data_IF_625060928625
#
_entry.id   IF_625060928625
#
_cell.length_a   1.000
_cell.length_b   1.000
_cell.length_c   1.000
_cell.angle_alpha   90.00
_cell.angle_beta   90.00
_cell.angle_gamma   90.00
#
_symmetry.space_group_name_H-M   'P 1'
#
loop_
_entity.id
_entity.type
_entity.pdbx_description
1 polymer ?
#
# COMPACT_ATOMS: atom_id res chain seq x y z
N UNK A 1 -12.74 -14.70 -8.68
CA UNK A 1 -11.57 -14.12 -8.99
C UNK A 1 -11.68 -12.62 -9.86
N UNK A 2 -11.23 -11.59 -8.86
CA UNK A 2 -11.26 -10.36 -9.55
C UNK A 2 -10.09 -9.92 -9.79
N UNK A 3 -10.10 -8.84 -11.42
CA UNK A 3 -9.01 -8.35 -11.59
C UNK A 3 -8.09 -7.82 -10.68
N UNK A 4 -7.09 -7.35 -9.97
CA UNK A 4 -5.80 -6.59 -9.44
C UNK A 4 -5.43 -5.50 -10.21
N UNK A 5 -6.33 -4.06 -10.25
CA UNK A 5 -6.01 -3.16 -11.41
C UNK A 5 -4.53 -2.38 -10.17
N UNK A 6 -3.72 -2.28 -10.45
CA UNK A 6 -2.04 -2.18 -10.68
C UNK A 6 -2.34 -0.74 -10.73
N UNK A 7 -2.31 0.42 -9.70
CA UNK A 7 -1.64 1.92 -10.15
C UNK A 7 -0.56 1.68 -9.45
N UNK A 8 0.65 1.32 -10.95
CA UNK A 8 1.95 2.10 -10.75
C UNK A 8 2.40 3.77 -10.36
N UNK A 9 3.30 4.38 -9.99
CA UNK A 9 3.39 6.06 -10.17
C UNK A 9 3.11 6.66 -11.14
N UNK A 10 2.53 7.38 -11.59
CA UNK A 10 2.52 7.81 -13.08
C UNK A 10 3.81 9.14 -13.19
N UNK A 11 4.56 8.78 -13.90
CA UNK A 11 5.95 10.12 -14.25
C UNK A 11 5.02 10.93 -15.10
N UNK A 12 5.08 11.57 -14.62
CA UNK A 12 4.56 13.26 -15.40
C UNK A 12 5.60 13.39 -16.62
N UNK A 13 4.93 13.45 -17.57
CA UNK A 13 5.85 13.72 -19.03
C UNK A 13 4.89 15.33 -19.31
N UNK A 14 5.98 16.17 -18.82
CA UNK A 14 5.46 17.66 -19.91
C UNK A 14 5.23 17.86 -20.96
N UNK A 15 3.79 18.48 -21.28
CA UNK A 15 3.52 18.62 -22.36
C UNK A 15 4.30 19.73 -22.63
N UNK A 16 4.95 19.74 -23.74
CA UNK A 16 5.57 21.03 -24.40
C UNK A 16 4.23 22.05 -25.24
N UNK A 17 3.28 22.76 -25.07
CA UNK A 17 2.56 23.78 -26.19
C UNK A 17 3.97 23.99 -27.36
N UNK A 18 3.61 24.14 -28.09
CA UNK A 18 3.65 25.53 -29.21
C UNK A 18 2.81 25.37 -30.57
N UNK A 19 1.95 26.72 -30.35
CA UNK A 19 1.06 27.52 -31.12
C UNK A 19 2.00 28.01 -32.46
N UNK A 20 1.91 27.75 -33.93
CA UNK A 20 1.47 29.09 -34.63
C UNK A 20 0.91 28.36 -35.86
N UNK A 21 0.61 28.54 -36.83
CA UNK A 21 -0.03 29.41 -37.39
C UNK A 21 -0.92 29.51 -39.13
N UNK A 22 -1.79 29.37 -39.36
CA UNK A 22 -2.35 30.04 -40.70
C UNK A 22 -2.15 28.73 -41.78
N UNK A 23 -3.12 29.28 -41.76
CA UNK A 23 -3.96 28.46 -43.59
C UNK A 23 -5.20 28.19 -43.80
N UNK A 24 -5.98 29.37 -44.23
CA UNK A 24 -7.39 29.22 -44.95
C UNK A 24 -7.57 28.69 -46.18
N UNK A 25 -8.79 27.51 -46.51
CA UNK A 25 -9.88 28.43 -47.26
C UNK A 25 -10.95 26.79 -47.61
N UNK A 26 -11.93 27.78 -47.65
CA UNK A 26 -12.76 27.08 -47.76
C UNK A 26 -13.85 26.23 -48.67
N UNK A 27 -15.08 25.97 -49.28
CA UNK A 27 -15.81 24.91 -48.22
C UNK A 27 -16.60 24.16 -49.82
N UNK A 28 -17.46 23.22 -49.03
CA UNK A 28 -18.77 22.77 -49.58
C UNK A 28 -18.83 21.02 -49.76
N UNK A 29 -20.19 20.40 -49.42
CA UNK A 29 -21.24 20.51 -49.64
C UNK A 29 -21.80 19.15 -49.50
N UNK A 30 -23.18 18.93 -48.65
CA UNK A 30 -24.54 17.86 -48.50
C UNK A 30 -23.87 16.91 -48.94
N UNK A 31 -24.71 15.87 -48.56
CA UNK A 31 -26.32 15.36 -47.76
C UNK A 31 -26.73 14.03 -47.98
N UNK A 32 -27.37 13.34 -47.05
CA UNK A 32 -28.17 12.15 -47.47
C UNK A 32 -28.63 11.56 -46.04
N UNK A 33 -29.62 11.92 -45.86
CA UNK A 33 -30.82 10.79 -45.07
C UNK A 33 -30.57 9.35 -45.68
N UNK A 34 -31.49 8.15 -44.87
CA UNK A 34 -32.71 6.99 -45.06
C UNK A 34 -31.90 6.31 -44.62
N UNK A 35 -32.36 5.39 -43.44
CA UNK A 35 -33.61 4.63 -42.87
C UNK A 35 -33.41 3.42 -43.44
N UNK A 36 -33.77 2.18 -42.51
CA UNK A 36 -34.62 1.10 -42.25
C UNK A 36 -34.61 -0.30 -42.37
N UNK A 37 -34.41 -0.53 -41.57
CA UNK A 37 -35.27 -2.00 -41.43
C UNK A 37 -34.53 -3.65 -41.61
N UNK A 38 -34.35 -4.46 -40.44
CA UNK A 38 -34.81 -5.60 -40.51
C UNK A 38 -34.04 -6.98 -41.28
N UNK A 39 -34.04 -8.00 -40.72
CA UNK A 39 -34.01 -9.15 -40.44
C UNK A 39 -32.47 -9.79 -40.17
N UNK A 40 -32.78 -10.83 -38.49
CA UNK A 40 -33.33 -12.12 -38.59
C UNK A 40 -32.30 -13.11 -39.16
N UNK A 41 -31.87 -13.46 -38.18
CA UNK A 41 -30.93 -15.26 -38.22
C UNK A 41 -29.78 -15.62 -38.83
N UNK A 42 -28.57 -15.85 -38.40
CA UNK A 42 -28.19 -17.03 -38.85
C UNK A 42 -27.48 -17.69 -37.51
N UNK A 43 -27.57 -18.74 -36.90
CA UNK A 43 -26.69 -19.22 -36.36
C UNK A 43 -25.92 -20.20 -37.54
N UNK A 44 -24.10 -20.14 -37.15
CA UNK A 44 -23.68 -20.97 -37.60
C UNK A 44 -22.30 -21.15 -36.44
N UNK A 45 -22.52 -23.00 -36.28
CA UNK A 45 -21.29 -23.59 -34.94
C UNK A 45 -20.30 -23.95 -36.61
N UNK A 46 -18.98 -23.86 -35.58
CA UNK A 46 -17.90 -24.64 -35.92
C UNK A 46 -16.30 -23.61 -35.65
N UNK A 47 -15.47 -24.69 -35.42
CA UNK A 47 -14.94 -25.16 -35.05
C UNK A 47 -13.20 -25.29 -34.01
N UNK A 48 -13.00 -26.26 -33.41
CA UNK A 48 -11.62 -26.13 -32.63
C UNK A 48 -10.19 -25.78 -33.57
N UNK A 49 -9.76 -25.55 -32.73
CA UNK A 49 -8.38 -25.61 -33.27
C UNK A 49 -7.33 -25.06 -32.36
N UNK A 50 -5.83 -25.54 -31.72
CA UNK A 50 -5.13 -24.92 -31.04
C UNK A 50 -3.62 -25.08 -31.57
N UNK A 51 -2.67 -24.21 -30.93
CA UNK A 51 -1.35 -24.06 -30.67
C UNK A 51 -0.80 -23.02 -30.11
N UNK A 52 -0.07 -23.10 -29.17
CA UNK A 52 1.14 -23.40 -28.91
C UNK A 52 2.20 -22.42 -29.50
N UNK A 53 3.20 -21.91 -28.56
CA UNK A 53 4.36 -21.24 -29.03
C UNK A 53 4.83 -20.39 -29.67
N UNK A 54 5.65 -19.61 -29.41
CA UNK A 54 6.51 -18.83 -30.29
C UNK A 54 6.70 -17.42 -28.90
N UNK A 55 7.50 -17.11 -28.43
CA UNK A 55 9.05 -17.08 -27.95
C UNK A 55 9.98 -16.23 -28.61
N UNK A 56 10.12 -15.08 -29.18
CA UNK A 56 11.00 -14.37 -29.70
C UNK A 56 12.54 -13.89 -28.61
N UNK A 57 13.76 -14.05 -28.77
CA UNK A 57 14.50 -13.37 -28.24
C UNK A 57 15.57 -12.59 -29.18
N UNK A 58 15.95 -11.01 -28.96
CA UNK A 58 17.63 -10.45 -29.58
C UNK A 58 17.34 -10.34 -30.94
N UNK A 59 18.24 -8.62 -30.60
CA UNK A 59 18.99 -8.47 -31.15
C UNK A 59 19.32 -6.92 -31.18
N UNK A 60 21.03 -6.67 -30.35
CA UNK A 60 21.73 -5.70 -30.23
C UNK A 60 21.91 -5.01 -31.59
N UNK A 61 21.37 -3.73 -31.00
CA UNK A 61 22.91 -3.12 -32.39
C UNK A 61 23.17 -2.20 -31.69
N UNK A 62 24.79 -1.98 -31.33
CA UNK A 62 25.47 -0.70 -31.15
C UNK A 62 26.00 0.35 -32.47
N UNK A 63 26.04 1.19 -32.46
CA UNK A 63 27.30 2.32 -32.88
C UNK A 63 27.58 3.68 -32.43
N UNK A 64 28.69 3.43 -31.79
CA UNK A 64 29.07 5.22 -31.21
C UNK A 64 29.37 5.48 -32.81
N UNK A 65 29.78 7.08 -33.35
CA UNK A 65 30.41 8.33 -32.54
C UNK A 65 30.04 9.66 -33.01
N UNK A 66 29.94 10.32 -32.23
CA UNK A 66 30.71 11.64 -32.94
C UNK A 66 29.98 13.19 -32.11
N UNK A 67 30.86 13.26 -31.21
CA UNK A 67 31.17 15.25 -30.74
C UNK A 67 30.56 15.97 -31.69
N UNK A 68 29.77 17.22 -30.59
CA UNK A 68 29.46 18.26 -31.26
C UNK A 68 29.92 19.24 -29.78
N UNK A 69 30.71 19.65 -29.94
CA UNK A 69 30.90 20.91 -28.46
C UNK A 69 29.95 22.63 -29.12
N UNK A 70 29.28 23.01 -27.97
CA UNK A 70 29.09 24.30 -27.80
C UNK A 70 29.30 24.95 -26.81
N UNK A 71 30.06 26.03 -26.63
CA UNK A 71 29.82 26.63 -25.06
C UNK A 71 29.15 28.23 -25.32
N UNK A 72 28.46 28.40 -24.37
CA UNK A 72 28.17 29.66 -23.78
C UNK A 72 27.38 30.24 -22.21
N UNK A 73 28.39 30.65 -21.40
CA UNK A 73 27.70 30.99 -20.23
C UNK A 73 26.70 31.91 -20.08
N UNK A 74 26.13 32.37 -18.83
CA UNK A 74 24.82 32.32 -18.41
C UNK A 74 23.87 33.91 -18.65
N UNK A 75 22.97 34.24 -18.30
CA UNK A 75 22.26 35.20 -17.94
C UNK A 75 21.38 35.26 -16.81
N UNK A 76 21.72 36.10 -15.74
CA UNK A 76 21.49 35.93 -14.59
C UNK A 76 20.31 37.30 -14.49
N UNK A 77 19.10 37.31 -13.65
CA UNK A 77 18.40 38.41 -13.33
C UNK A 77 17.60 37.64 -12.10
N UNK A 78 17.84 38.32 -11.03
CA UNK A 78 17.66 38.27 -9.89
C UNK A 78 16.07 38.85 -9.30
N UNK A 79 15.32 37.91 -8.63
CA UNK A 79 14.72 38.05 -7.39
C UNK A 79 13.25 38.29 -7.05
N UNK A 80 12.40 38.15 -5.94
CA UNK A 80 12.93 37.86 -4.84
C UNK A 80 13.01 36.84 -4.23
N UNK A 81 13.48 35.94 -3.16
CA UNK A 81 13.21 34.95 -2.69
C UNK A 81 12.11 35.19 -0.97
N UNK A 82 11.52 33.97 -1.53
CA UNK A 82 10.99 33.59 0.02
C UNK A 82 11.34 32.35 0.55
N UNK A 83 12.74 32.73 1.51
CA UNK A 83 12.88 31.40 2.54
C UNK A 83 12.37 31.19 3.17
N UNK A 84 11.59 30.04 3.22
CA UNK A 84 10.74 29.23 4.27
C UNK A 84 12.20 28.34 5.06
N UNK A 85 12.96 29.30 6.24
CA UNK A 85 14.12 28.18 6.79
C UNK A 85 13.25 27.63 7.67
N UNK A 86 12.84 26.41 7.49
CA UNK A 86 12.50 25.40 9.21
C UNK A 86 13.66 25.76 10.07
N UNK A 87 13.39 25.96 11.37
CA UNK A 87 14.46 25.83 12.32
C UNK A 87 15.03 24.76 12.50
N UNK A 88 16.44 24.77 12.42
CA UNK A 88 17.25 24.23 12.92
C UNK A 88 17.43 23.94 14.61
N UNK A 89 16.82 23.33 15.44
CA UNK A 89 16.42 23.03 17.01
C UNK A 89 17.80 22.49 16.86
N UNK A 90 19.03 23.26 17.90
CA UNK A 90 20.09 23.18 18.69
C UNK A 90 19.78 22.37 19.75
N UNK A 91 19.76 21.26 20.05
CA UNK A 91 19.51 20.27 20.62
C UNK A 91 20.41 21.33 22.17
N UNK A 92 19.93 21.91 22.99
CA UNK A 92 20.07 22.38 24.37
C UNK A 92 19.48 21.71 25.74
N UNK A 93 20.23 20.81 26.26
CA UNK A 93 19.75 20.00 27.26
C UNK A 93 18.72 20.31 28.33
N UNK A 94 17.71 19.21 29.20
CA UNK A 94 17.12 19.78 30.40
C UNK A 94 16.18 19.84 30.40
N UNK A 95 15.40 18.54 31.04
CA UNK A 95 13.96 18.45 31.10
C UNK A 95 13.25 17.10 31.82
N UNK A 96 12.87 16.55 31.94
CA UNK A 96 13.35 14.82 32.44
C UNK A 96 12.15 13.65 32.04
N UNK A 97 12.50 13.01 31.75
CA UNK A 97 11.88 11.85 31.44
C UNK A 97 11.06 11.38 30.47
N UNK A 98 11.52 11.44 28.94
CA UNK A 98 11.27 10.78 28.10
C UNK A 98 12.47 9.75 27.47
N UNK A 99 12.04 8.25 27.88
CA UNK A 99 12.73 7.31 27.30
C UNK A 99 13.32 7.22 26.13
N UNK A 100 14.70 8.25 25.53
CA UNK A 100 15.08 7.95 24.55
C UNK A 100 15.27 6.40 24.03
N UNK A 101 14.66 6.08 23.16
CA UNK A 101 15.58 4.79 22.59
C UNK A 101 15.95 5.27 21.32
N UNK A 102 16.92 5.96 21.32
CA UNK A 102 17.42 6.32 19.71
C UNK A 102 17.95 4.45 19.57
N UNK A 103 17.70 3.70 19.31
CA UNK A 103 17.72 2.88 17.90
C UNK A 103 19.40 2.51 17.26
N UNK A 104 20.25 3.24 17.46
CA UNK A 104 22.14 3.56 17.32
C UNK A 104 22.40 1.72 18.06
N UNK A 105 21.94 1.48 19.03
CA UNK A 105 22.49 0.28 20.07
C UNK A 105 22.57 -0.79 18.59
N UNK A 106 22.02 -0.97 17.72
CA UNK A 106 21.97 -1.78 16.47
C UNK A 106 22.50 -1.71 15.12
N UNK A 107 22.80 0.05 15.35
CA UNK A 107 23.73 0.56 13.92
C UNK A 107 25.27 0.27 13.98
N UNK A 108 25.75 -0.06 14.96
CA UNK A 108 27.25 -0.38 15.59
C UNK A 108 27.52 -1.91 15.34
N UNK A 109 26.46 -2.87 14.72
CA UNK A 109 26.53 -4.12 14.22
C UNK A 109 26.03 -4.49 13.10
N UNK A 110 26.15 -3.08 11.89
CA UNK A 110 25.20 -3.77 10.65
C UNK A 110 25.96 -2.47 9.83
N UNK A 111 27.52 -2.16 10.46
CA UNK A 111 28.31 -1.08 9.28
C UNK A 111 29.58 -1.70 9.68
N UNK A 112 30.76 -2.15 8.07
CA UNK A 112 32.03 -2.22 8.15
C UNK A 112 32.32 -0.78 7.60
N UNK A 113 33.39 0.14 8.52
CA UNK A 113 33.80 1.28 7.58
C UNK A 113 35.03 0.68 6.30
N UNK A 114 34.51 1.31 5.47
CA UNK A 114 36.03 1.14 4.08
C UNK A 114 36.15 2.90 3.68
N UNK A 115 37.58 2.85 3.38
CA UNK A 115 37.71 3.69 2.31
C UNK A 115 37.35 3.53 1.19
N UNK A 116 36.66 5.10 0.55
CA UNK A 116 35.84 5.12 -0.24
C UNK A 116 37.03 4.73 -1.83
N UNK A 117 36.76 3.99 -2.49
CA UNK A 117 37.17 4.00 -3.74
C UNK A 117 36.10 4.57 -4.89
N UNK A 118 37.46 5.06 -5.83
CA UNK A 118 36.17 5.70 -6.95
C UNK A 118 35.65 4.88 -8.06
N UNK A 119 35.53 3.58 -7.52
CA UNK A 119 34.91 2.75 -7.97
C UNK A 119 33.42 2.38 -7.80
N UNK A 120 33.07 3.22 -6.79
CA UNK A 120 31.97 2.32 -5.86
C UNK A 120 30.68 3.96 -6.09
N UNK A 121 29.42 3.07 -6.15
CA UNK A 121 28.32 4.11 -6.22
C UNK A 121 27.43 4.10 -4.64
N UNK A 122 27.80 5.28 -3.87
CA UNK A 122 27.34 5.67 -2.71
C UNK A 122 25.85 6.14 -2.65
N UNK A 123 24.89 5.72 -1.97
CA UNK A 123 24.19 5.89 -1.58
C UNK A 123 23.57 7.38 -0.71
N UNK A 124 23.37 8.29 -0.60
CA UNK A 124 22.80 9.66 0.68
C UNK A 124 22.00 8.67 1.30
N UNK A 125 21.85 9.20 2.84
CA UNK A 125 21.46 8.76 3.95
C UNK A 125 20.53 9.99 4.72
N UNK A 126 19.43 9.91 5.24
CA UNK A 126 18.41 10.82 6.01
C UNK A 126 17.90 10.71 7.26
N UNK A 127 18.32 11.06 8.05
CA UNK A 127 17.55 11.16 9.43
C UNK A 127 16.47 11.86 9.43
N UNK A 128 15.36 10.38 9.92
CA UNK A 128 13.62 10.75 9.81
C UNK A 128 13.74 10.86 11.30
N UNK A 129 13.13 12.14 12.02
CA UNK A 129 13.01 12.16 12.81
C UNK A 129 11.24 12.61 13.18
N UNK A 130 10.90 11.66 14.00
CA UNK A 130 9.44 11.81 14.56
C UNK A 130 8.87 11.74 15.77
N UNK A 131 8.20 12.48 16.12
CA UNK A 131 7.63 12.48 18.28
C UNK A 131 6.31 11.57 17.64
N UNK A 132 6.35 10.09 18.70
CA UNK A 132 5.53 9.90 19.36
C UNK A 132 4.66 10.35 20.31
N UNK A 133 3.14 10.76 20.35
CA UNK A 133 2.71 11.23 21.13
C UNK A 133 1.18 10.50 21.68
N UNK A 134 1.09 10.93 22.55
CA UNK A 134 -0.43 9.93 23.23
C UNK A 134 -1.62 10.67 22.67
N UNK A 135 -3.00 9.68 23.70
CA UNK A 135 -4.04 10.90 23.13
C UNK A 135 -4.50 11.92 23.31
N UNK A 136 -3.70 13.24 23.72
CA UNK A 136 -3.68 14.02 24.43
C UNK A 136 -2.58 15.28 23.94
N UNK A 137 -1.77 14.80 23.33
CA UNK A 137 -1.15 15.22 22.21
C UNK A 137 0.53 15.44 22.88
N UNK A 138 1.03 14.75 24.06
CA UNK A 138 2.20 14.72 24.80
C UNK A 138 2.94 14.01 24.37
N UNK A 139 4.34 14.38 23.62
CA UNK A 139 5.54 13.73 23.17
C UNK A 139 6.08 12.50 24.18
N UNK A 140 5.86 11.27 23.68
CA UNK A 140 5.54 10.20 24.65
C UNK A 140 7.03 9.38 24.47
N UNK A 141 7.51 9.61 23.02
CA UNK A 141 8.90 8.83 22.54
C UNK A 141 9.22 9.90 21.27
N UNK A 142 10.77 10.14 21.52
CA UNK A 142 11.60 10.50 19.80
C UNK A 142 11.62 9.07 19.10
N UNK A 143 11.42 8.83 17.52
CA UNK A 143 11.79 8.30 17.15
C UNK A 143 12.93 8.90 16.35
N UNK A 144 14.00 8.43 15.98
CA UNK A 144 14.56 8.62 15.37
C UNK A 144 15.08 7.36 14.21
N UNK A 145 14.87 7.03 13.02
CA UNK A 145 15.93 6.21 11.90
C UNK A 145 16.10 6.54 10.77
N UNK A 146 17.80 6.13 10.43
CA UNK A 146 18.30 6.28 9.48
C UNK A 146 18.14 5.31 7.99
N UNK A 147 17.33 6.50 7.26
CA UNK A 147 16.72 5.77 5.61
C UNK A 147 18.02 6.13 4.50
N UNK A 148 18.20 5.05 4.15
CA UNK A 148 19.08 5.20 2.87
C UNK A 148 17.93 5.46 1.51
N UNK A 149 18.18 6.25 0.69
CA UNK A 149 17.88 6.59 -0.28
C UNK A 149 17.51 6.07 -1.20
N UNK A 150 16.61 5.22 -1.09
CA UNK A 150 17.05 3.92 -2.48
C UNK A 150 16.01 4.68 -3.56
N UNK A 151 15.61 5.36 -3.46
CA UNK A 151 15.51 6.20 -4.96
C UNK A 151 16.54 6.17 -6.18
N UNK A 152 17.89 6.68 -5.57
CA UNK A 152 19.31 6.41 -6.67
C UNK A 152 19.94 5.10 -6.55
N UNK A 153 18.92 4.15 -6.22
CA UNK A 153 18.82 2.87 -6.58
C UNK A 153 18.91 2.61 -8.11
N UNK A 154 19.83 1.79 -8.65
CA UNK A 154 19.90 0.99 -10.12
C UNK A 154 19.63 -0.49 -10.16
N UNK A 155 18.26 -0.68 -10.80
CA UNK A 155 18.36 -2.47 -10.74
C UNK A 155 19.26 -2.71 -12.00
N UNK A 156 19.93 -4.33 -11.33
CA UNK A 156 20.74 -4.88 -12.27
C UNK A 156 22.59 -4.44 -11.55
N UNK A 157 22.61 -3.49 -10.90
CA UNK A 157 23.73 -2.86 -10.19
C UNK A 157 23.49 -3.02 -8.74
N UNK A 158 22.37 -2.14 -8.40
CA UNK A 158 22.38 -2.21 -6.55
C UNK A 158 21.49 -3.14 -5.95
N UNK A 159 20.29 -3.43 -7.06
CA UNK A 159 19.61 -4.97 -7.02
C UNK A 159 19.49 -5.55 -7.38
N UNK A 160 18.84 -6.48 -7.91
CA UNK A 160 18.60 -7.54 -8.98
C UNK A 160 16.61 -7.96 -8.53
N UNK A 161 16.10 -8.20 -7.35
CA UNK A 161 14.89 -8.73 -6.87
C UNK A 161 14.72 -7.73 -5.19
N UNK A 162 13.11 -7.47 -5.73
CA UNK A 162 12.78 -6.42 -4.65
C UNK A 162 11.62 -7.55 -3.97
N UNK A 163 11.34 -8.87 -5.18
CA UNK A 163 9.81 -8.85 -4.72
C UNK A 163 9.48 -9.40 -3.32
N UNK A 164 8.91 -9.30 -2.73
CA UNK A 164 8.48 -10.20 -1.34
C UNK A 164 6.65 -9.89 -1.08
N UNK A 165 6.82 -10.91 -0.15
CA UNK A 165 5.24 -11.69 -0.27
C UNK A 165 4.28 -11.23 0.69
N UNK A 166 3.46 -9.70 0.85
CA UNK A 166 3.01 -8.99 1.78
C UNK A 166 1.34 -9.64 1.97
N UNK A 167 0.63 -9.64 3.50
CA UNK A 167 -0.37 -10.84 3.69
C UNK A 167 -1.43 -9.51 3.01
N UNK A 168 -2.90 -10.10 2.33
CA UNK A 168 -3.78 -9.48 1.94
C UNK A 168 -4.49 -9.16 3.25
N UNK A 169 -5.32 -8.16 2.87
CA UNK A 169 -6.50 -8.12 3.75
C UNK A 169 -7.74 -8.99 4.02
N UNK A 170 -7.85 -10.03 2.71
CA UNK A 170 -8.99 -10.69 2.12
C UNK A 170 -7.94 -12.12 3.13
N UNK A 171 -6.52 -12.41 3.40
CA UNK A 171 -6.03 -13.43 4.39
C UNK A 171 -6.37 -13.19 5.49
N UNK A 172 -6.12 -11.64 5.94
CA UNK A 172 -6.35 -11.70 7.51
C UNK A 172 -7.57 -11.86 7.90
N UNK A 173 -8.37 -11.87 7.23
CA UNK A 173 -9.99 -11.55 7.17
C UNK A 173 -10.45 -12.90 7.22
N UNK A 174 -10.11 -13.89 6.47
CA UNK A 174 -9.87 -15.58 6.68
C UNK A 174 -9.69 -16.28 7.57
N UNK A 175 -8.22 -15.73 8.38
CA UNK A 175 -7.56 -16.12 9.48
C UNK A 175 -8.33 -15.21 10.83
N UNK A 176 -9.23 -14.10 10.38
CA UNK A 176 -9.89 -14.27 11.83
C UNK A 176 -11.24 -14.86 11.83
N UNK A 177 -11.54 -15.65 10.39
CA UNK A 177 -12.68 -16.28 10.36
C UNK A 177 -12.67 -17.59 10.89
N UNK A 178 -11.56 -18.03 10.85
CA UNK A 178 -10.50 -19.28 10.83
C UNK A 178 -10.66 -19.48 12.68
N UNK A 179 -10.03 -18.61 13.07
CA UNK A 179 -9.88 -18.37 14.54
C UNK A 179 -11.26 -18.16 15.28
N UNK A 180 -12.23 -17.48 14.64
CA UNK A 180 -13.44 -17.66 15.20
C UNK A 180 -13.96 -18.83 15.48
N UNK A 181 -13.96 -19.75 14.08
CA UNK A 181 -14.43 -21.12 13.77
C UNK A 181 -13.82 -22.12 14.91
N UNK A 182 -12.61 -21.69 14.85
CA UNK A 182 -11.68 -22.77 15.90
C UNK A 182 -11.42 -22.46 17.41
N UNK A 183 -12.64 -21.46 17.69
CA UNK A 183 -12.61 -21.03 19.24
C UNK A 183 -11.26 -20.45 19.47
N UNK A 184 -10.56 -19.53 18.89
CA UNK A 184 -8.90 -19.49 19.73
C UNK A 184 -8.79 -18.26 19.51
N UNK A 185 -8.00 -17.31 21.13
CA UNK A 185 -7.94 -16.11 20.71
C UNK A 185 -6.52 -16.01 19.83
N UNK A 186 -6.99 -14.60 18.93
CA UNK A 186 -5.71 -13.97 18.51
C UNK A 186 -4.47 -13.07 18.95
N UNK A 187 -3.37 -13.32 19.26
CA UNK A 187 -2.49 -12.06 19.26
C UNK A 187 -1.86 -11.87 18.37
N UNK A 188 -1.60 -10.57 19.00
CA UNK A 188 -0.25 -9.84 18.40
C UNK A 188 0.95 -9.46 18.52
N UNK A 189 1.85 -9.59 18.18
CA UNK A 189 3.46 -8.73 18.61
C UNK A 189 3.61 -8.05 17.23
N UNK A 190 5.19 -6.77 17.61
CA UNK A 190 5.66 -5.93 16.57
C UNK A 190 7.32 -6.38 16.77
N UNK A 191 7.85 -6.55 15.36
CA UNK A 191 9.39 -6.76 15.73
C UNK A 191 10.00 -5.45 15.53
N UNK A 192 10.87 -5.15 16.65
CA UNK A 192 10.92 -3.94 16.46
C UNK A 192 12.37 -4.00 15.24
N UNK A 193 12.51 -2.59 14.40
CA UNK A 193 13.26 -2.27 14.12
C UNK A 193 14.00 -3.52 12.41
N UNK A 194 12.20 -4.51 12.57
CA UNK A 194 12.47 -5.36 11.54
C UNK A 194 13.79 -5.96 10.58
N UNK A 195 13.71 -4.11 9.41
CA UNK A 195 14.53 -4.72 8.61
C UNK A 195 15.96 -4.95 8.62
N UNK A 196 16.63 -4.25 9.67
CA UNK A 196 17.76 -4.18 10.67
C UNK A 196 18.18 -5.97 10.76
N UNK A 197 17.55 -6.55 10.75
CA UNK A 197 17.33 -8.66 10.97
C UNK A 197 17.72 -8.70 9.78
N UNK A 198 17.60 -8.18 8.41
CA UNK A 198 17.26 -8.83 7.17
C UNK A 198 18.58 -8.93 6.66
N UNK A 199 18.64 -9.83 6.25
CA UNK A 199 20.50 -9.66 5.10
C UNK A 199 20.51 -9.50 4.33
N UNK A 200 20.97 -8.51 3.52
CA UNK A 200 21.45 -7.80 2.03
C UNK A 200 22.37 -9.00 1.74
N UNK A 201 22.04 -9.78 0.23
CA UNK A 201 22.92 -10.34 -0.43
C UNK A 201 24.21 -9.22 -1.37
N UNK A 202 23.39 -8.38 -1.69
CA UNK A 202 24.10 -6.97 -2.51
C UNK A 202 25.06 -6.13 -1.78
N UNK A 203 25.91 -5.87 -2.52
CA UNK A 203 26.82 -4.77 -2.07
C UNK A 203 26.35 -3.37 -2.06
N UNK A 204 25.73 -2.46 -1.30
CA UNK A 204 25.33 -1.42 -0.68
C UNK A 204 26.18 -0.69 0.18
N UNK A 205 26.66 0.22 -0.32
CA UNK A 205 27.42 1.50 0.12
C UNK A 205 26.79 3.08 0.73
N UNK A 206 26.64 3.42 1.48
CA UNK A 206 26.01 4.43 1.93
C UNK A 206 27.35 5.71 2.85
N UNK A 207 26.81 6.47 2.08
CA UNK A 207 27.46 7.62 2.90
C UNK A 207 27.32 7.99 4.38
N UNK A 208 28.50 8.83 5.16
CA UNK A 208 28.13 9.25 6.48
C UNK A 208 27.02 9.60 7.28
N UNK A 209 26.19 9.64 7.93
CA UNK A 209 25.09 10.93 8.63
C UNK A 209 25.53 12.04 8.67
N UNK A 210 25.16 13.00 8.32
CA UNK A 210 25.38 14.65 8.47
C UNK A 210 26.06 14.72 9.77
N UNK A 211 25.44 14.14 11.32
CA UNK A 211 25.53 14.37 12.48
C UNK A 211 27.01 13.71 13.05
N UNK A 212 26.86 12.46 12.07
CA UNK A 212 28.16 11.64 12.29
C UNK A 212 29.57 11.28 11.98
N UNK A 213 29.56 12.65 11.20
CA UNK A 213 31.05 12.37 10.09
C UNK A 213 32.23 12.35 11.08
N UNK A 214 33.12 11.45 10.31
CA UNK A 214 34.54 11.20 11.64
C UNK A 214 34.99 12.43 10.89
N UNK A 215 35.53 13.42 11.46
CA UNK A 215 36.46 14.46 11.73
C UNK A 215 37.62 14.19 10.47
N UNK A 216 38.22 13.01 11.28
CA UNK A 216 39.44 12.42 10.64
C UNK A 216 39.30 11.44 9.35
N UNK A 217 38.19 10.84 8.90
CA UNK A 217 37.96 10.68 7.85
C UNK A 217 36.42 10.85 6.70
N UNK A 218 36.68 12.22 6.52
CA UNK A 218 36.13 12.55 5.80
C UNK A 218 35.23 12.11 4.34
N UNK A 219 36.13 11.12 4.05
CA UNK A 219 35.72 10.05 2.75
C UNK A 219 35.44 8.74 3.00
N UNK A 220 35.39 8.58 4.02
CA UNK A 220 34.64 7.00 4.78
C UNK A 220 33.50 7.05 3.93
N UNK A 221 33.31 5.52 3.91
CA UNK A 221 31.88 5.96 3.41
C UNK A 221 31.30 3.85 4.09
N UNK A 222 30.39 3.69 4.87
CA UNK A 222 29.96 2.81 5.78
C UNK A 222 29.22 1.54 4.07
N UNK A 223 29.63 -0.04 4.65
CA UNK A 223 29.34 -0.84 3.92
C UNK A 223 28.02 -1.09 4.48
N UNK A 224 26.79 -1.66 3.97
CA UNK A 224 25.32 -1.64 4.70
C UNK A 224 25.86 -3.14 4.97
N UNK A 225 25.72 -3.99 6.27
CA UNK A 225 25.56 -5.06 6.07
C UNK A 225 23.94 -5.73 6.06
N UNK A 226 23.30 -4.85 6.65
CA UNK A 226 21.84 -5.59 6.87
C UNK A 226 21.09 -4.38 6.84
N UNK A 227 19.93 -4.79 5.82
CA UNK A 227 19.03 -3.98 5.10
C UNK A 227 18.31 -2.41 5.92
N UNK A 228 18.47 -1.78 5.71
CA UNK A 228 18.32 -0.20 5.83
C UNK A 228 16.58 0.23 5.38
N UNK A 229 16.38 0.91 6.35
CA UNK A 229 14.77 1.80 5.66
C UNK A 229 15.48 2.05 5.14
N UNK A 230 14.33 2.18 3.47
CA UNK A 230 15.17 3.45 2.42
C UNK A 230 15.72 2.52 1.32
N UNK A 231 15.62 0.93 1.41
CA UNK A 231 16.36 0.43 0.50
C UNK A 231 14.99 -0.63 -0.08
N UNK A 232 15.06 -0.98 -1.44
CA UNK A 232 14.34 -1.56 -2.42
C UNK A 232 14.60 -2.84 -2.08
N UNK A 233 14.97 -3.49 -1.72
CA UNK A 233 15.24 -5.07 -1.19
C UNK A 233 15.47 -5.19 0.55
N UNK A 234 14.85 -4.40 0.84
CA UNK A 234 14.87 -4.41 2.50
C UNK A 234 13.76 -5.07 2.80
N UNK A 235 12.85 -4.93 2.40
CA UNK A 235 11.14 -6.02 2.93
C UNK A 235 11.58 -7.46 2.57
N UNK A 236 12.32 -7.96 1.56
CA UNK A 236 12.45 -8.54 0.79
C UNK A 236 13.69 -9.48 1.80
N UNK A 237 14.72 -8.97 2.34
CA UNK A 237 16.05 -9.47 2.92
C UNK A 237 15.44 -9.61 4.35
N UNK A 238 14.31 -8.77 4.86
CA UNK A 238 13.61 -9.19 6.36
C UNK A 238 12.82 -10.14 5.95
N UNK A 239 11.79 -10.25 5.19
CA UNK A 239 10.80 -11.33 5.23
C UNK A 239 11.25 -12.66 5.15
N UNK A 240 12.71 -12.46 3.73
CA UNK A 240 13.02 -13.90 3.60
C UNK A 240 13.92 -14.81 4.99
N UNK A 241 14.69 -13.87 5.82
CA UNK A 241 15.23 -14.20 7.27
C UNK A 241 14.11 -14.92 8.24
N UNK A 242 12.92 -14.13 8.54
CA UNK A 242 11.83 -14.31 9.38
C UNK A 242 11.16 -15.95 8.86
N UNK A 243 10.98 -16.13 7.18
CA UNK A 243 10.42 -17.10 6.88
C UNK A 243 11.35 -18.34 7.02
N UNK A 244 12.67 -18.16 6.68
CA UNK A 244 13.81 -18.86 7.28
C UNK A 244 13.65 -19.39 8.48
N UNK A 245 14.04 -18.47 9.26
CA UNK A 245 13.82 -18.71 10.75
C UNK A 245 12.83 -19.69 11.01
N UNK A 246 11.59 -19.48 10.63
CA UNK A 246 9.72 -20.18 10.78
C UNK A 246 9.88 -21.59 10.44
N UNK A 247 10.34 -21.29 9.11
CA UNK A 247 10.54 -22.67 8.76
C UNK A 247 11.79 -23.58 9.35
N UNK A 248 12.70 -23.26 10.13
CA UNK A 248 13.70 -24.06 10.16
C UNK A 248 13.21 -24.91 11.91
N UNK A 249 12.68 -23.45 12.64
CA UNK A 249 11.52 -24.24 13.84
C UNK A 249 10.11 -25.15 13.81
N UNK A 250 9.86 -25.62 12.44
CA UNK A 250 9.12 -26.62 11.80
C UNK A 250 7.84 -26.04 11.59
N UNK A 251 7.89 -25.03 11.26
CA UNK A 251 6.14 -24.29 10.78
C UNK A 251 6.34 -24.91 9.31
N UNK A 252 5.00 -24.75 8.49
CA UNK A 252 4.96 -24.81 7.14
C UNK A 252 4.21 -23.76 6.70
N UNK A 253 5.09 -23.22 5.13
CA UNK A 253 4.76 -21.89 4.87
C UNK A 253 3.62 -22.40 3.93
N UNK A 254 2.20 -21.53 3.90
CA UNK A 254 1.14 -21.72 3.46
C UNK A 254 1.56 -21.62 1.72
N UNK A 255 0.54 -22.48 0.91
CA UNK A 255 0.39 -23.12 -0.32
C UNK A 255 0.10 -21.46 -1.21
N UNK A 256 -1.03 -21.12 -0.69
CA UNK A 256 -1.76 -19.79 -1.71
C UNK A 256 -0.97 -18.54 -1.02
N UNK A 257 -1.29 -18.41 0.36
CA UNK A 257 -0.77 -17.48 0.89
C UNK A 257 0.59 -17.54 1.44
N UNK A 258 1.68 -16.87 1.06
CA UNK A 258 3.36 -17.21 1.59
C UNK A 258 3.34 -16.82 2.66
N UNK A 259 2.99 -15.60 3.03
CA UNK A 259 2.70 -15.17 4.58
C UNK A 259 1.62 -15.63 5.60
N UNK A 260 0.82 -16.85 5.42
CA UNK A 260 0.29 -17.21 6.38
C UNK A 260 1.61 -18.68 6.73
N UNK A 261 1.84 -18.92 7.99
CA UNK A 261 2.54 -19.73 8.64
C UNK A 261 2.00 -20.77 9.56
N UNK A 262 1.77 -22.13 9.65
CA UNK A 262 1.28 -23.11 10.23
C UNK A 262 2.36 -23.98 11.07
N UNK A 263 2.11 -24.27 12.09
CA UNK A 263 2.32 -25.62 12.60
C UNK A 263 1.55 -26.57 13.05
N UNK A 264 1.46 -27.64 13.08
CA UNK A 264 0.40 -28.54 13.73
C UNK A 264 1.70 -29.54 15.26
N UNK A 265 0.25 -29.52 15.95
CA UNK A 265 1.02 -30.25 17.15
C UNK A 265 -0.38 -31.42 17.55
N UNK A 266 -0.25 -32.64 17.18
CA UNK A 266 -1.32 -33.52 16.95
C UNK A 266 -2.24 -33.01 16.26
N UNK A 267 -3.51 -32.73 17.03
CA UNK A 267 -5.24 -32.27 17.10
C UNK A 267 -4.95 -30.55 17.01
N UNK A 268 -4.05 -29.85 17.51
CA UNK A 268 -3.80 -28.58 17.80
C UNK A 268 -3.10 -28.32 16.90
N UNK A 269 -3.46 -26.76 16.27
CA UNK A 269 -2.66 -25.76 15.43
C UNK A 269 -2.57 -24.45 15.60
N UNK A 270 -1.24 -24.23 15.29
CA UNK A 270 -0.99 -22.42 15.91
C UNK A 270 -0.66 -22.07 14.07
N UNK A 271 -1.44 -21.07 14.05
CA UNK A 271 -1.25 -20.17 12.32
C UNK A 271 -0.99 -18.71 12.62
N UNK A 272 0.10 -18.47 11.63
CA UNK A 272 0.92 -17.26 12.15
C UNK A 272 0.79 -15.91 10.90
N UNK A 273 0.43 -14.93 10.65
CA UNK A 273 -0.08 -14.35 9.65
C UNK A 273 1.46 -13.17 9.62
N UNK A 274 1.81 -13.11 8.88
CA UNK A 274 3.38 -11.66 9.05
C UNK A 274 2.69 -10.66 7.73
N UNK A 275 2.71 -9.10 9.00
CA UNK A 275 2.48 -8.54 7.66
C UNK A 275 3.45 -7.38 7.91
N UNK A 276 4.35 -7.68 7.48
CA UNK A 276 6.06 -6.49 7.33
C UNK A 276 6.75 -6.54 8.43
N UNK A 277 6.50 -5.85 9.61
CA UNK A 277 6.99 -5.85 11.24
C UNK A 277 5.94 -6.09 12.01
N UNK A 278 4.93 -6.08 11.50
CA UNK A 278 3.93 -6.70 12.56
C UNK A 278 2.92 -8.43 12.37
N UNK A 279 2.92 -8.93 13.77
CA UNK A 279 2.31 -10.20 13.07
C UNK A 279 1.27 -10.33 14.39
N UNK A 280 0.57 -11.05 13.52
CA UNK A 280 -0.99 -11.93 14.21
C UNK A 280 -0.45 -13.46 14.40
N UNK A 281 -1.10 -14.13 15.65
CA UNK A 281 -1.18 -15.38 15.51
C UNK A 281 -2.07 -16.09 16.72
N UNK A 282 -2.56 -17.59 16.27
CA UNK A 282 -3.35 -17.84 17.52
C UNK A 282 -3.05 -19.27 17.37
N UNK A 283 -3.64 -20.03 18.33
CA UNK A 283 -3.44 -21.66 18.08
C UNK A 283 -4.77 -21.73 19.35
N UNK A 284 -5.53 -22.93 18.98
CA UNK A 284 -6.07 -23.87 19.65
C UNK A 284 -5.53 -24.14 21.03
N UNK A 285 -4.44 -24.21 21.27
CA UNK A 285 -3.83 -24.46 22.51
C UNK A 285 -3.35 -23.62 23.06
N UNK A 286 -3.33 -22.56 24.01
CA UNK A 286 -2.93 -21.61 24.01
C UNK A 286 -1.30 -21.60 24.77
N UNK A 287 -1.05 -22.77 25.16
CA UNK A 287 0.29 -23.15 25.40
C UNK A 287 1.45 -23.04 24.31
N UNK A 288 0.89 -23.60 22.93
CA UNK A 288 1.44 -23.21 21.07
C UNK A 288 1.70 -21.85 20.83
N UNK A 289 0.80 -20.66 21.57
CA UNK A 289 0.98 -19.42 21.55
C UNK A 289 2.42 -18.86 22.31
N UNK A 290 2.24 -19.70 23.38
CA UNK A 290 3.15 -18.99 24.33
C UNK A 290 4.52 -19.93 24.35
N UNK A 291 4.39 -20.46 23.41
CA UNK A 291 6.21 -20.97 23.28
C UNK A 291 6.25 -20.21 22.05
N UNK A 292 5.76 -20.06 21.22
CA UNK A 292 5.73 -19.14 20.03
C UNK A 292 6.08 -17.69 20.31
N UNK A 293 5.38 -17.12 21.12
CA UNK A 293 5.91 -15.75 21.43
C UNK A 293 7.88 -15.88 22.56
N UNK A 294 7.79 -16.80 22.88
CA UNK A 294 9.26 -17.48 23.66
C UNK A 294 10.15 -17.92 22.63
N UNK A 295 9.52 -18.19 21.66
CA UNK A 295 10.60 -18.83 20.21
C UNK A 295 10.97 -17.30 19.22
N UNK A 296 10.01 -16.29 19.75
CA UNK A 296 10.24 -15.27 18.71
C UNK A 296 11.34 -14.41 19.25
N UNK A 297 11.25 -13.98 21.04
CA UNK A 297 11.85 -13.24 22.08
C UNK A 297 13.80 -13.92 21.46
N UNK A 298 14.21 -15.18 21.27
CA UNK A 298 15.19 -15.76 21.43
C UNK A 298 15.71 -15.54 20.30
N UNK A 299 15.48 -15.17 18.94
CA UNK A 299 16.09 -14.26 17.87
C UNK A 299 15.89 -12.98 17.81
N UNK A 300 14.70 -12.09 17.82
CA UNK A 300 14.49 -10.95 17.82
C UNK A 300 13.48 -10.01 18.91
N UNK A 301 14.09 -8.69 18.60
CA UNK A 301 13.28 -8.03 20.05
C UNK A 301 12.10 -7.62 19.27
N UNK A 302 10.98 -8.35 20.13
CA UNK A 302 9.99 -8.09 19.71
C UNK A 302 9.50 -7.31 20.68
N UNK A 303 7.89 -6.77 20.13
CA UNK A 303 7.51 -6.31 21.53
C UNK A 303 6.44 -7.35 22.17
N UNK A 304 5.69 -6.96 23.48
CA UNK A 304 4.87 -7.36 24.52
C UNK A 304 3.87 -8.50 23.89
N UNK A 305 3.43 -9.56 23.50
CA UNK A 305 2.23 -10.12 22.93
C UNK A 305 1.27 -9.89 23.48
N UNK A 306 0.18 -9.06 22.71
CA UNK A 306 -1.19 -8.84 23.19
C UNK A 306 -2.11 -9.42 22.61
N UNK A 307 -3.37 -9.78 22.97
CA UNK A 307 -4.81 -9.79 22.25
C UNK A 307 -5.14 -8.70 21.00
N UNK A 308 -5.09 -9.35 20.09
CA UNK A 308 -5.62 -8.47 19.01
C UNK A 308 -6.79 -7.39 18.94
N UNK A 309 -6.24 -6.22 18.80
CA UNK A 309 -7.06 -5.07 19.22
C UNK A 309 -7.39 -4.51 18.15
N UNK A 310 -6.38 -4.30 17.42
CA UNK A 310 -5.85 -3.34 16.46
C UNK A 310 -5.17 -3.58 15.65
N UNK A 311 -5.50 -3.64 14.15
CA UNK A 311 -4.12 -4.23 13.09
C UNK A 311 -4.48 -3.49 11.79
N UNK A 312 -3.76 -3.14 11.07
CA UNK A 312 -3.47 -2.42 9.71
C UNK A 312 -4.92 -1.56 9.52
N UNK A 313 -5.24 -0.74 10.85
CA UNK A 313 -6.23 0.70 10.20
C UNK A 313 -7.39 -0.05 10.92
N UNK A 314 -7.79 -1.56 10.98
CA UNK A 314 -9.26 -2.71 11.80
C UNK A 314 -9.13 -2.49 12.99
N UNK A 315 -10.18 -2.13 13.59
CA UNK A 315 -10.49 -2.44 14.75
C UNK A 315 -11.52 -3.89 15.10
N UNK A 316 -10.72 -4.78 16.04
CA UNK A 316 -10.67 -5.96 16.18
C UNK A 316 -11.68 -6.12 17.53
N UNK A 317 -12.61 -6.66 17.69
CA UNK A 317 -13.33 -7.16 18.81
C UNK A 317 -13.50 -8.60 19.06
N UNK A 318 -12.62 -9.13 20.07
CA UNK A 318 -12.90 -10.61 20.06
C UNK A 318 -13.46 -11.18 21.81
N UNK A 319 -14.96 -11.80 21.14
CA UNK A 319 -15.75 -12.06 22.08
C UNK A 319 -15.90 -13.50 22.10
N UNK A 320 -16.72 -14.25 23.26
CA UNK A 320 -17.28 -15.33 23.27
C UNK A 320 -17.67 -16.14 22.31
N UNK A 321 -18.34 -15.37 21.70
CA UNK A 321 -19.93 -15.52 20.50
C UNK A 321 -18.95 -15.59 18.84
N UNK A 322 -17.91 -14.91 18.79
CA UNK A 322 -17.20 -14.92 17.77
C UNK A 322 -16.37 -13.36 17.91
N UNK A 323 -16.06 -13.13 16.46
CA UNK A 323 -15.20 -12.18 16.09
C UNK A 323 -15.72 -10.80 15.46
N UNK A 324 -15.72 -9.43 15.91
CA UNK A 324 -16.06 -8.41 15.12
C UNK A 324 -14.81 -7.65 14.73
N UNK A 325 -15.30 -6.95 13.20
CA UNK A 325 -13.76 -6.49 12.62
C UNK A 325 -14.98 -4.90 12.37
N UNK A 326 -14.41 -3.82 12.59
CA UNK A 326 -14.66 -2.56 12.41
C UNK A 326 -13.64 -1.12 11.63
N UNK A 327 -14.22 -0.33 11.44
CA UNK A 327 -12.98 0.91 11.27
C UNK A 327 -13.84 1.94 12.21
N UNK A 328 -14.22 2.15 12.93
CA UNK A 328 -15.33 3.28 13.36
C UNK A 328 -14.54 4.15 13.32
N UNK A 329 -13.10 4.53 13.88
CA UNK A 329 -12.43 5.58 14.24
C UNK A 329 -11.43 6.32 12.77
N UNK A 330 -12.23 5.27 12.00
CA UNK A 330 -11.06 5.81 10.46
C UNK A 330 -12.80 6.33 9.73
N UNK A 331 -14.08 6.01 10.48
CA UNK A 331 -14.95 6.30 9.50
C UNK A 331 -15.49 7.26 10.08
N UNK A 332 -15.34 7.67 11.50
CA UNK A 332 -15.43 9.07 11.93
C UNK A 332 -14.69 10.56 11.52
N UNK A 333 -13.08 10.09 11.47
CA UNK A 333 -12.03 10.82 10.95
C UNK A 333 -12.34 11.18 9.37
N UNK A 334 -12.89 10.55 8.50
CA UNK A 334 -13.20 10.80 7.04
C UNK A 334 -14.47 11.62 7.21
N UNK A 335 -15.53 11.24 8.29
CA UNK A 335 -16.72 12.30 8.29
C UNK A 335 -16.27 13.73 8.22
N UNK A 336 -15.25 13.81 9.19
CA UNK A 336 -14.80 14.92 9.79
C UNK A 336 -14.10 15.53 8.81
N UNK A 337 -12.87 15.31 8.36
CA UNK A 337 -12.08 15.51 7.22
C UNK A 337 -12.91 16.03 5.92
N UNK A 338 -14.07 15.73 5.64
CA UNK A 338 -15.06 15.68 4.75
C UNK A 338 -16.23 16.98 4.61
N UNK A 339 -16.31 17.22 6.23
CA UNK A 339 -17.11 17.93 6.83
C UNK A 339 -18.57 17.31 6.71
N UNK A 340 -18.91 16.09 6.50
CA UNK A 340 -20.04 15.21 7.06
C UNK A 340 -20.76 14.75 7.88
N UNK A 341 -19.98 15.56 9.09
CA UNK A 341 -20.17 15.11 10.67
C UNK A 341 -21.71 15.58 10.94
N UNK A 342 -22.25 16.71 10.76
CA UNK A 342 -23.64 17.63 10.84
C UNK A 342 -24.77 17.47 9.83
N UNK A 343 -23.87 16.89 8.76
CA UNK A 343 -24.83 16.55 7.13
C UNK A 343 -26.38 15.59 7.65
N UNK A 344 -26.75 15.74 6.77
CA UNK A 344 -28.18 14.68 6.69
C UNK A 344 -27.61 13.58 6.58
N UNK A 345 -28.37 12.55 7.10
CA UNK A 345 -28.27 11.21 6.82
C UNK A 345 -28.75 10.41 5.39
N UNK A 346 -28.46 9.49 5.09
CA UNK A 346 -29.18 8.81 4.07
C UNK A 346 -28.98 7.12 4.28
N UNK A 347 -30.55 6.85 3.83
CA UNK A 347 -30.64 5.22 3.83
C UNK A 347 -29.87 4.51 3.26
N UNK A 348 -29.59 4.94 1.72
CA UNK A 348 -29.50 4.06 0.79
C UNK A 348 -28.02 4.49 -0.15
N UNK A 349 -27.18 3.78 -0.43
CA UNK A 349 -26.06 4.37 -1.26
C UNK A 349 -25.89 5.51 -2.73
N UNK A 350 -27.05 4.63 -3.49
CA UNK A 350 -27.44 5.30 -4.82
C UNK A 350 -28.66 5.43 -4.70
N UNK A 351 -28.79 6.04 -5.52
CA UNK A 351 -30.21 6.82 -5.93
C UNK A 351 -30.82 5.44 -7.24
N UNK A 352 -32.36 4.77 -6.69
CA UNK A 352 -32.56 3.53 -7.46
C UNK A 352 -32.41 3.55 -8.94
N UNK A 353 -33.09 5.55 -9.40
CA UNK A 353 -33.56 5.65 -10.81
C UNK A 353 -32.49 7.11 -11.28
N UNK A 354 -31.39 6.41 -11.08
CA UNK A 354 -30.12 7.90 -11.25
C UNK A 354 -28.88 7.03 -11.85
N UNK A 355 -29.09 6.10 -13.07
CA UNK A 355 -27.30 5.86 -13.63
C UNK A 355 -26.64 6.96 -13.65
N UNK A 356 -24.90 7.06 -13.07
CA UNK A 356 -24.23 7.28 -13.26
C UNK A 356 -23.80 7.19 -14.73
N UNK A 357 -23.48 8.57 -15.39
CA UNK A 357 -23.51 8.66 -16.58
C UNK A 357 -22.38 9.92 -16.91
N UNK A 358 -22.01 9.30 -18.15
CA UNK A 358 -20.86 10.51 -18.40
C UNK A 358 -21.26 11.68 -18.58
N UNK A 359 -21.93 13.09 -17.31
CA UNK A 359 -22.11 14.17 -17.67
C UNK A 359 -21.46 15.14 -18.28
N UNK A 360 -21.54 15.35 -20.01
CA UNK A 360 -20.05 16.32 -20.24
C UNK A 360 -20.47 17.64 -20.23
N UNK A 361 -21.94 18.33 -20.07
CA UNK A 361 -22.56 19.25 -19.57
C UNK A 361 -22.13 20.00 -18.35
N UNK A 362 -22.52 18.84 -17.05
CA UNK A 362 -22.03 19.52 -15.96
C UNK A 362 -20.83 19.97 -15.40
N UNK A 363 -20.84 20.75 -14.63
CA UNK A 363 -19.33 21.54 -14.14
C UNK A 363 -18.47 20.24 -13.48
N UNK A 364 -17.19 20.77 -14.07
CA UNK A 364 -16.50 19.66 -13.59
C UNK A 364 -16.11 20.26 -11.51
N UNK A 365 -15.61 18.73 -11.51
CA UNK A 365 -15.39 19.19 -10.20
C UNK A 365 -13.65 18.59 -9.85
N UNK A 366 -13.06 19.44 -8.58
CA UNK A 366 -11.97 19.16 -8.30
C UNK A 366 -11.40 17.78 -8.30
N UNK A 367 -10.55 17.44 -9.00
CA UNK A 367 -9.99 16.15 -9.32
C UNK A 367 -9.41 15.63 -7.69
N UNK A 368 -8.87 16.63 -7.85
CA UNK A 368 -7.76 15.98 -6.05
C UNK A 368 -8.95 15.54 -5.27
N UNK A 369 -10.20 16.85 -5.21
CA UNK A 369 -11.06 16.64 -3.90
C UNK A 369 -11.49 15.03 -4.02
N UNK A 370 -12.06 14.88 -5.37
CA UNK A 370 -12.66 13.50 -5.50
C UNK A 370 -11.95 12.22 -5.62
N UNK A 371 -10.49 12.29 -5.85
CA UNK A 371 -9.73 11.23 -5.56
C UNK A 371 -9.42 11.17 -4.11
N UNK A 372 -9.41 12.23 -3.50
CA UNK A 372 -9.02 11.95 -2.08
C UNK A 372 -10.39 11.29 -1.09
N UNK A 373 -11.56 11.62 -1.61
CA UNK A 373 -13.15 11.25 -1.12
C UNK A 373 -13.09 10.01 -1.91
N UNK A 374 -12.60 9.38 -2.94
CA UNK A 374 -12.58 7.43 -3.53
C UNK A 374 -11.68 7.01 -2.97
N UNK A 375 -10.45 7.37 -2.44
CA UNK A 375 -9.28 6.37 -1.64
C UNK A 375 -9.50 6.72 -0.51
N UNK A 376 -10.09 7.22 0.23
CA UNK A 376 -10.96 7.24 1.44
C UNK A 376 -11.42 6.55 1.62
N UNK A 377 -12.75 6.23 0.68
CA UNK A 377 -13.85 5.35 0.69
C UNK A 377 -13.00 4.02 0.07
N UNK A 378 -12.31 3.56 -0.35
CA UNK A 378 -11.99 2.57 -0.95
C UNK A 378 -11.17 1.90 0.31
N UNK A 379 -10.31 2.88 1.02
CA UNK A 379 -10.04 1.88 2.36
C UNK A 379 -10.69 1.26 3.18
N UNK A 380 -12.17 2.05 3.62
CA UNK A 380 -12.88 1.94 4.24
C UNK A 380 -13.92 0.43 4.04
N UNK A 381 -13.56 0.10 2.58
CA UNK A 381 -14.19 -1.39 2.15
C UNK A 381 -13.56 -2.51 2.67
N UNK A 382 -12.38 -2.43 3.55
CA UNK A 382 -11.89 -3.08 4.11
C UNK A 382 -12.56 -3.83 5.62
N UNK A 383 -13.72 -2.85 6.16
CA UNK A 383 -14.45 -3.85 6.97
C UNK A 383 -15.95 -3.50 6.06
N UNK A 384 -16.58 -2.97 5.56
CA UNK A 384 -17.67 -1.98 4.84
C UNK A 384 -17.61 -2.73 3.16
N UNK A 385 -17.46 -3.66 3.32
CA UNK A 385 -17.78 -4.68 1.79
C UNK A 385 -19.27 -3.79 1.35
N UNK A 386 -20.29 -3.29 2.46
CA UNK A 386 -21.64 -3.20 1.37
C UNK A 386 -21.56 -1.66 0.82
N UNK A 387 -20.31 -1.06 0.48
CA UNK A 387 -20.44 0.16 -0.22
C UNK A 387 -19.70 -0.33 -1.52
N UNK A 388 -19.11 -1.41 -1.22
CA UNK A 388 -17.89 -1.66 -2.53
C UNK A 388 -18.54 -1.23 -4.17
N UNK A 389 -19.78 -2.13 -4.12
CA UNK A 389 -20.36 -1.87 -5.77
C UNK A 389 -20.66 -0.10 -5.62
N UNK A 390 -20.87 0.50 -4.95
CA UNK A 390 -21.35 2.28 -5.16
C UNK A 390 -19.70 3.04 -5.36
N UNK A 391 -18.86 2.55 -4.75
CA UNK A 391 -17.43 3.34 -4.55
C UNK A 391 -17.02 2.52 -5.97
N UNK A 392 -16.69 1.44 -6.37
CA UNK A 392 -16.18 1.17 -7.53
C UNK A 392 -16.70 1.68 -8.73
N UNK A 393 -18.09 1.74 -8.83
CA UNK A 393 -18.86 2.63 -9.79
C UNK A 393 -18.63 4.06 -9.79
N UNK A 394 -18.57 4.64 -8.84
CA UNK A 394 -17.65 6.20 -8.72
C UNK A 394 -16.48 6.34 -9.09
N UNK A 395 -15.51 5.33 -8.94
CA UNK A 395 -14.15 5.37 -9.09
C UNK A 395 -13.85 5.41 -10.38
N UNK A 396 -14.90 4.82 -11.33
CA UNK A 396 -14.51 5.07 -12.56
C UNK A 396 -14.95 6.32 -13.40
N UNK A 397 -14.42 7.20 -12.85
CA UNK A 397 -14.89 9.09 -13.47
C UNK A 397 -13.57 9.62 -12.31
N UNK A 398 -12.73 9.04 -11.92
CA UNK A 398 -11.46 9.86 -10.67
C UNK A 398 -10.85 10.67 -12.21
N UNK A 399 -10.89 10.67 -13.48
CA UNK A 399 -10.08 11.07 -14.25
C UNK A 399 -10.53 12.53 -14.83
N UNK A 400 -12.35 12.80 -14.88
CA UNK A 400 -12.72 13.53 -15.09
C UNK A 400 -14.42 13.13 -14.15
N UNK A 401 -14.44 14.02 -13.18
CA UNK A 401 -15.23 14.12 -12.32
C UNK A 401 -16.38 14.93 -12.59
N UNK A 402 -17.65 14.85 -12.56
CA UNK A 402 -18.68 15.84 -13.08
C UNK A 402 -19.61 15.65 -11.46
N UNK A 403 -20.28 17.22 -11.33
CA UNK A 403 -20.54 17.36 -10.18
C UNK A 403 -22.28 16.22 -9.97
N UNK A 404 -22.10 15.72 -11.28
CA UNK A 404 -23.49 14.62 -10.71
C UNK A 404 -22.72 13.51 -9.91
N UNK A 405 -21.40 12.94 -10.10
CA UNK A 405 -20.32 11.64 -9.35
C UNK A 405 -20.43 12.41 -8.52
N UNK A 406 -19.54 13.34 -7.51
CA UNK A 406 -19.73 14.40 -6.74
C UNK A 406 -20.78 14.08 -5.81
N UNK A 407 -22.28 14.45 -5.98
CA UNK A 407 -23.12 14.02 -5.11
C UNK A 407 -23.44 12.33 -5.12
N UNK A 408 -23.15 11.29 -5.81
CA UNK A 408 -23.34 9.92 -5.34
C UNK A 408 -21.96 9.89 -4.36
N UNK A 409 -20.81 9.99 -4.78
CA UNK A 409 -20.13 10.31 -3.36
C UNK A 409 -20.25 10.56 -2.18
N UNK A 410 -21.04 12.01 -2.25
CA UNK A 410 -22.02 12.75 -1.20
C UNK A 410 -22.57 11.80 -0.78
N UNK A 411 -23.50 11.16 -1.45
CA UNK A 411 -24.43 10.38 -0.87
C UNK A 411 -24.09 9.45 0.18
N UNK A 412 -22.70 8.26 -0.59
CA UNK A 412 -22.13 7.49 0.19
C UNK A 412 -21.53 7.77 1.70
N UNK A 413 -21.68 8.75 1.86
CA UNK A 413 -21.03 9.75 2.97
C UNK A 413 -21.72 9.66 3.78
N UNK A 414 -23.16 10.42 3.71
CA UNK A 414 -24.38 10.22 4.24
C UNK A 414 -24.68 8.99 4.79
N UNK A 415 -24.33 8.10 3.87
CA UNK A 415 -25.06 7.13 4.27
C UNK A 415 -24.15 6.15 5.46
N UNK A 416 -22.81 6.24 5.18
CA UNK A 416 -21.72 5.79 6.37
C UNK A 416 -22.00 6.90 7.37
N UNK A 417 -22.59 7.75 7.74
CA UNK A 417 -22.53 8.28 8.52
C UNK A 417 -23.98 7.88 9.13
N UNK A 418 -25.18 7.63 8.94
CA UNK A 418 -26.51 6.88 9.31
C UNK A 418 -25.99 5.56 9.68
N UNK A 419 -24.66 4.44 9.50
CA UNK A 419 -24.31 2.93 9.87
C UNK A 419 -23.11 3.56 10.20
N UNK A 420 -22.50 4.36 11.43
CA UNK A 420 -21.17 4.36 11.48
C UNK A 420 -20.57 3.29 12.13
N UNK A 421 -21.31 1.95 12.67
CA UNK A 421 -20.34 1.10 13.70
C UNK A 421 -21.10 -0.31 13.06
N UNK A 422 -21.18 -0.23 11.45
CA UNK A 422 -21.28 -1.64 10.60
C UNK A 422 -20.06 -1.76 10.47
N UNK A 423 -19.93 -3.06 10.47
CA UNK A 423 -18.78 -3.77 10.34
C UNK A 423 -19.08 -5.17 10.16
N UNK A 424 -18.37 -6.30 9.83
CA UNK A 424 -17.79 -7.25 9.77
C UNK A 424 -18.03 -8.37 11.13
N UNK A 425 -19.10 -9.19 11.10
CA UNK A 425 -19.06 -10.57 12.20
C UNK A 425 -18.84 -11.68 11.57
N UNK A 426 -17.91 -12.55 12.43
CA UNK A 426 -17.16 -13.40 12.32
C UNK A 426 -17.83 -14.64 13.37
N UNK A 427 -19.37 -15.08 13.51
CA UNK A 427 -20.24 -15.59 14.40
C UNK A 427 -18.90 -17.17 15.19
N UNK A 428 -18.72 -17.70 16.03
CA UNK A 428 -18.41 -18.93 16.46
C UNK A 428 -18.80 -20.16 16.05
N UNK A 429 -20.68 -20.24 16.28
CA UNK A 429 -20.97 -21.15 15.53
C UNK A 429 -21.49 -21.03 14.14
N UNK A 430 -20.68 -20.71 13.06
CA UNK A 430 -20.83 -20.77 12.19
C UNK A 430 -20.20 -22.04 11.05
N UNK A 431 -20.88 -22.93 10.06
CA UNK A 431 -20.04 -23.41 9.73
C UNK A 431 -18.81 -22.90 9.09
N UNK A 432 -17.16 -23.74 8.77
CA UNK A 432 -16.43 -23.48 8.12
C UNK A 432 -16.71 -23.48 6.25
N UNK A 433 -17.95 -23.55 5.89
CA UNK A 433 -18.02 -24.32 4.30
C UNK A 433 -18.32 -23.00 3.40
N UNK A 434 -17.55 -22.98 2.37
CA UNK A 434 -18.12 -21.89 1.66
C UNK A 434 -18.66 -21.99 0.73
N UNK A 435 -19.34 -20.86 1.06
CA UNK A 435 -20.69 -20.46 0.61
C UNK A 435 -20.47 -19.16 -0.33
N UNK A 436 -21.45 -19.20 -1.78
CA UNK A 436 -21.27 -18.02 -2.22
C UNK A 436 -22.13 -17.66 -3.19
N UNK A 437 -23.14 -16.74 -2.98
CA UNK A 437 -23.96 -15.56 -3.34
C UNK A 437 -23.64 -15.03 -4.61
N UNK A 438 -24.70 -14.94 -5.03
CA UNK A 438 -23.81 -13.91 -6.58
C UNK A 438 -25.64 -13.36 -6.93
N UNK A 439 -25.30 -12.06 -7.19
CA UNK A 439 -26.53 -11.55 -8.13
C UNK A 439 -26.23 -11.03 -9.02
N UNK A 440 -27.02 -10.49 -9.95
CA UNK A 440 -26.70 -9.92 -11.52
C UNK A 440 -27.86 -9.33 -12.01
N UNK A 441 -27.64 -8.05 -12.21
CA UNK A 441 -28.67 -7.54 -13.32
C UNK A 441 -28.52 -7.09 -14.47
N UNK A 442 -29.48 -6.97 -15.19
CA UNK A 442 -29.41 -6.77 -16.66
C UNK A 442 -29.48 -5.57 -16.92
N UNK A 443 -27.74 -5.30 -17.97
CA UNK A 443 -27.60 -3.82 -18.43
C UNK A 443 -27.25 -2.81 -17.61
N UNK A 444 -26.64 -3.12 -16.21
CA UNK A 444 -25.93 -2.43 -15.50
C UNK A 444 -24.97 -1.16 -15.77
N UNK A 445 -24.39 -1.37 -16.87
CA UNK A 445 -23.23 -1.06 -17.65
C UNK A 445 -24.22 -0.22 -18.79
N UNK A 446 -24.65 0.69 -18.18
CA UNK A 446 -25.57 1.77 -19.87
C UNK A 446 -24.84 2.07 -20.59
N UNK A 447 -23.28 2.38 -20.21
CA UNK A 447 -22.51 3.17 -20.70
C UNK A 447 -21.81 2.54 -21.99
N UNK A 448 -20.81 1.53 -21.60
CA UNK A 448 -20.45 0.95 -22.06
C UNK A 448 -20.66 -0.41 -22.75
N UNK A 449 -22.09 -1.10 -22.37
CA UNK A 449 -22.88 -2.39 -22.54
C UNK A 449 -21.63 -3.49 -22.28
N UNK A 450 -20.69 -3.64 -21.40
CA UNK A 450 -19.69 -4.31 -20.73
C UNK A 450 -20.50 -5.29 -20.14
N UNK A 451 -20.32 -6.60 -20.20
CA UNK A 451 -20.79 -7.37 -18.61
C UNK A 451 -19.49 -6.76 -17.62
N UNK A 452 -19.69 -6.53 -16.19
CA UNK A 452 -18.85 -6.29 -15.17
C UNK A 452 -18.97 -7.39 -13.83
N UNK A 453 -18.24 -8.31 -13.77
CA UNK A 453 -18.29 -9.35 -12.82
C UNK A 453 -17.44 -9.24 -11.31
#
# INVERSE_FOLDING_TARGET
MIPICTTGPLLSQDAKDSTEDAGKKAPKVDAGEASDNVGQDNQVSRGKDGSLFQQDRLTKYNNNTNDINIVSSPISTAGPSFVNAAPQILLNAVGPSAKEEVDMNNVDSSYVILESTNFLKDHPQEQVCRNKKDEIGIVIKNKARLVAQGHTQEQGIDYNEVFTAVARIEAIRLFLAYASFKDFIVYQMDVKSAFLYGKIEEEVYVCQPLSFKDPNFLNKVYKVENALYGLHQALRAWYETLSTYLLDNGFHMGQIDKTLFIKRHKDDILQVQVYVDDIIFGSTKKELSTEFEKLMHEKLQMSSMGELSFFLGLQVKQKSDGIFISQDKYGAEILKKFDFVTVKTASTLMESNKTLIKDEEAKDVDVYLYRSMISSLMYLIASRPDITSAVCACARFQVTPKTSHLYAVKRIFRYLKGQPKLGLWYPKDSQFNLEAYFDSDYAEASLDRKSTT
#
